data_IF_942999331632
#
_entry.id   IF_942999331632
#
_cell.length_a   1.000
_cell.length_b   1.000
_cell.length_c   1.000
_cell.angle_alpha   90.00
_cell.angle_beta   90.00
_cell.angle_gamma   90.00
#
_symmetry.space_group_name_H-M   'P 1'
#
loop_
_entity.id
_entity.type
_entity.pdbx_description
1 polymer ?
#
# COMPACT_ATOMS: atom_id res chain seq x y z
N UNK A 1 19.05 -15.30 -28.97
CA UNK A 1 17.40 -15.44 -28.81
C UNK A 1 16.80 -16.38 -27.40
N UNK A 2 17.02 -17.23 -27.51
CA UNK A 2 16.69 -18.20 -26.02
C UNK A 2 16.98 -17.71 -25.34
N UNK A 3 17.96 -16.85 -24.67
CA UNK A 3 18.93 -16.85 -23.24
C UNK A 3 17.56 -15.61 -22.73
N UNK A 4 17.16 -15.07 -23.90
CA UNK A 4 16.62 -13.59 -23.65
C UNK A 4 14.93 -13.70 -23.27
N UNK A 5 14.54 -15.04 -24.11
CA UNK A 5 13.04 -15.73 -23.49
C UNK A 5 12.94 -16.22 -22.37
N UNK A 6 14.80 -17.08 -22.03
CA UNK A 6 14.29 -17.67 -21.06
C UNK A 6 14.86 -16.86 -19.54
N UNK A 7 15.16 -15.88 -19.75
CA UNK A 7 15.25 -14.60 -18.64
C UNK A 7 13.76 -14.09 -18.47
N UNK A 8 13.02 -13.56 -19.93
CA UNK A 8 12.10 -13.12 -19.65
C UNK A 8 10.64 -14.20 -19.26
N UNK A 9 10.34 -15.27 -19.37
CA UNK A 9 9.61 -16.81 -18.82
C UNK A 9 10.20 -16.38 -17.36
N UNK A 10 11.31 -16.70 -17.00
CA UNK A 10 11.49 -16.44 -15.53
C UNK A 10 11.57 -15.13 -14.92
N UNK A 11 11.25 -14.79 -15.25
CA UNK A 11 10.84 -12.64 -14.83
C UNK A 11 9.43 -12.96 -15.21
N UNK A 12 9.17 -13.36 -15.92
CA UNK A 12 7.23 -14.03 -15.47
C UNK A 12 6.56 -14.88 -14.69
N UNK A 13 7.40 -15.78 -14.56
CA UNK A 13 7.01 -16.92 -13.71
C UNK A 13 7.43 -16.46 -12.05
N UNK A 14 7.99 -15.21 -11.91
CA UNK A 14 8.09 -14.26 -10.49
C UNK A 14 7.33 -13.32 -10.46
N UNK A 15 6.57 -12.98 -11.44
CA UNK A 15 5.93 -11.86 -11.30
C UNK A 15 3.86 -12.47 -11.05
N UNK A 16 3.71 -12.60 -9.87
CA UNK A 16 2.27 -12.46 -9.66
C UNK A 16 1.66 -12.16 -10.85
N UNK A 17 0.12 -13.30 -11.21
CA UNK A 17 -0.72 -12.77 -12.33
C UNK A 17 -1.85 -11.21 -11.52
N UNK A 18 -1.40 -11.13 -11.02
CA UNK A 18 -1.92 -9.78 -9.92
C UNK A 18 -1.37 -8.59 -10.33
N UNK A 19 -0.06 -8.31 -10.58
CA UNK A 19 0.84 -7.83 -10.68
C UNK A 19 1.03 -7.10 -12.19
N UNK A 20 0.50 -8.53 -13.04
CA UNK A 20 0.64 -8.15 -14.25
C UNK A 20 -1.20 -7.75 -14.90
N UNK A 21 -1.92 -8.17 -14.11
CA UNK A 21 -3.10 -7.44 -14.38
C UNK A 21 -3.32 -6.00 -14.02
N UNK A 22 -2.74 -5.69 -12.94
CA UNK A 22 -2.21 -4.05 -12.92
C UNK A 22 -1.16 -3.45 -13.48
N UNK A 23 -0.44 -3.61 -13.77
CA UNK A 23 0.26 -3.16 -15.36
C UNK A 23 -0.43 -3.24 -16.35
N UNK A 24 -1.28 -3.87 -16.91
CA UNK A 24 -2.06 -3.82 -18.08
C UNK A 24 -3.08 -2.66 -17.47
N UNK A 25 -4.00 -3.02 -16.74
CA UNK A 25 -4.47 -1.59 -16.32
C UNK A 25 -4.17 -0.21 -16.48
N UNK A 26 -2.84 -0.23 -15.96
CA UNK A 26 -2.39 0.87 -15.82
C UNK A 26 -1.75 1.76 -17.46
N UNK A 27 -1.37 0.32 -18.18
CA UNK A 27 -1.38 0.53 -19.55
C UNK A 27 -2.84 1.44 -20.46
N UNK A 28 -3.67 0.53 -19.98
CA UNK A 28 -5.08 1.08 -20.25
C UNK A 28 -5.43 2.09 -21.00
N UNK A 29 -5.01 2.64 -19.31
CA UNK A 29 -5.26 3.80 -18.25
C UNK A 29 -4.58 5.15 -19.15
N UNK A 30 -3.30 5.10 -19.32
CA UNK A 30 -2.85 5.50 -20.41
C UNK A 30 -3.10 6.01 -21.32
N UNK A 31 -3.41 4.74 -22.29
CA UNK A 31 -3.81 4.58 -23.88
C UNK A 31 -5.57 5.42 -24.10
N UNK A 32 -5.92 5.09 -22.61
CA UNK A 32 -7.83 5.33 -23.20
C UNK A 32 -8.46 6.06 -21.68
N UNK A 33 -7.41 7.32 -21.77
CA UNK A 33 -8.08 7.85 -20.11
C UNK A 33 -9.67 7.96 -19.57
N UNK A 34 -10.17 8.34 -21.01
CA UNK A 34 -11.36 8.95 -20.76
C UNK A 34 -12.31 7.69 -19.87
N UNK A 35 -12.25 6.66 -21.00
CA UNK A 35 -12.91 5.62 -20.46
C UNK A 35 -13.32 5.38 -18.71
N UNK A 36 -11.91 5.66 -18.15
CA UNK A 36 -12.15 5.55 -16.55
C UNK A 36 -11.63 6.66 -15.84
N UNK A 37 -12.32 7.67 -16.18
CA UNK A 37 -12.19 8.65 -15.38
C UNK A 37 -13.30 8.52 -14.54
N UNK A 38 -13.39 9.64 -12.88
CA UNK A 38 -14.40 9.53 -12.50
C UNK A 38 -16.02 9.96 -12.66
N UNK A 39 -15.89 10.65 -13.86
CA UNK A 39 -17.22 11.02 -14.78
C UNK A 39 -16.82 10.25 -15.91
N UNK A 40 -16.60 9.60 -16.20
CA UNK A 40 -16.51 8.79 -17.78
C UNK A 40 -17.97 8.22 -17.65
N UNK A 41 -17.53 7.60 -18.66
CA UNK A 41 -18.77 6.66 -19.19
C UNK A 41 -19.41 5.06 -18.16
N UNK A 42 -18.12 4.88 -17.82
CA UNK A 42 -18.43 4.07 -16.55
C UNK A 42 -18.41 4.41 -15.10
N UNK A 43 -18.68 5.56 -14.77
CA UNK A 43 -19.01 6.54 -13.80
C UNK A 43 -17.93 5.65 -12.66
N UNK A 44 -16.64 6.06 -12.97
CA UNK A 44 -15.72 4.79 -11.79
C UNK A 44 -15.05 5.78 -10.84
N UNK A 45 -15.84 6.80 -10.36
CA UNK A 45 -15.90 7.04 -9.29
C UNK A 45 -17.10 7.21 -8.11
N UNK A 46 -18.37 6.53 -8.86
CA UNK A 46 -19.40 5.98 -7.73
C UNK A 46 -18.85 4.28 -7.81
N UNK A 47 -18.72 3.42 -8.38
CA UNK A 47 -18.26 2.57 -8.95
C UNK A 47 -17.27 1.69 -7.91
N UNK A 48 -15.60 2.76 -7.76
CA UNK A 48 -14.51 2.90 -7.09
C UNK A 48 -14.63 3.01 -5.65
N UNK A 49 -15.72 4.09 -5.06
CA UNK A 49 -16.04 4.26 -4.31
C UNK A 49 -17.12 3.31 -3.14
N UNK A 50 -18.12 2.46 -4.37
CA UNK A 50 -18.73 1.53 -3.57
C UNK A 50 -17.59 0.28 -3.25
N UNK A 51 -17.20 -0.08 -4.27
CA UNK A 51 -15.76 -0.94 -4.47
C UNK A 51 -15.10 -0.46 -2.96
N UNK A 52 -14.65 0.32 -2.79
CA UNK A 52 -13.78 0.87 -1.15
C UNK A 52 -14.53 0.48 -0.48
N UNK A 53 -16.37 0.66 0.06
CA UNK A 53 -16.57 0.47 0.94
C UNK A 53 -17.17 -1.14 1.29
N UNK A 54 -17.59 -1.77 -0.02
CA UNK A 54 -17.68 -3.38 0.04
C UNK A 54 -16.09 -3.61 0.29
N UNK A 55 -14.64 -3.58 -0.14
CA UNK A 55 -13.85 -4.28 0.32
C UNK A 55 -13.21 -3.65 2.21
N UNK A 56 -13.79 -2.76 2.64
CA UNK A 56 -13.98 -2.31 3.73
C UNK A 56 -14.61 -3.07 4.46
N UNK A 57 -16.09 -3.08 3.75
CA UNK A 57 -16.81 -4.35 4.66
C UNK A 57 -16.59 -5.98 5.30
N UNK A 58 -15.70 -6.13 3.51
CA UNK A 58 -15.28 -7.18 3.87
C UNK A 58 -14.55 -7.52 4.71
N UNK A 59 -13.31 -6.71 4.85
CA UNK A 59 -12.18 -6.89 6.19
C UNK A 59 -12.91 -6.82 6.96
N UNK A 60 -14.13 -5.61 7.67
CA UNK A 60 -14.36 -5.74 8.80
C UNK A 60 -15.21 -7.22 8.99
N UNK A 61 -15.59 -7.90 8.07
CA UNK A 61 -16.57 -9.04 8.36
C UNK A 61 -15.27 -10.02 8.18
N UNK A 62 -14.22 -10.41 7.84
CA UNK A 62 -13.28 -11.12 7.63
C UNK A 62 -12.65 -11.40 9.04
N UNK A 63 -12.58 -10.31 9.73
CA UNK A 63 -11.26 -10.33 11.02
C UNK A 63 -12.04 -10.89 12.01
N UNK A 64 -11.69 -12.02 12.48
CA UNK A 64 -11.72 -12.84 13.47
C UNK A 64 -11.32 -12.28 14.76
N UNK A 65 -12.34 -12.07 16.08
CA UNK A 65 -11.49 -11.84 17.52
C UNK A 65 -10.63 -12.73 17.77
N UNK A 66 -10.81 -14.44 17.63
CA UNK A 66 -9.77 -14.97 17.78
C UNK A 66 -8.23 -14.66 17.06
N UNK A 67 -8.43 -14.76 15.78
CA UNK A 67 -7.55 -14.25 14.96
C UNK A 67 -6.74 -12.68 15.99
N UNK A 68 -7.84 -12.38 15.87
CA UNK A 68 -6.46 -11.14 16.48
C UNK A 68 -6.22 -10.73 17.60
N UNK A 69 -6.78 -11.49 18.60
CA UNK A 69 -6.40 -11.98 20.06
C UNK A 69 -5.05 -13.00 20.26
N UNK A 70 -5.25 -13.93 18.92
CA UNK A 70 -4.07 -15.14 18.75
C UNK A 70 -2.47 -14.06 18.71
N UNK A 71 -2.93 -13.02 17.30
CA UNK A 71 -1.90 -12.56 16.58
C UNK A 71 -1.46 -11.54 17.97
N UNK A 72 -2.17 -10.69 18.74
CA UNK A 72 -1.66 -10.25 19.56
C UNK A 72 -1.14 -10.19 20.99
N UNK A 73 -0.61 -11.50 20.76
CA UNK A 73 0.76 -12.00 21.92
C UNK A 73 1.91 -11.65 21.12
N UNK A 74 2.20 -11.46 19.80
CA UNK A 74 3.33 -10.87 19.34
C UNK A 74 3.74 -9.48 19.69
N UNK A 75 3.73 -8.72 20.73
CA UNK A 75 3.58 -7.37 20.97
C UNK A 75 4.59 -6.42 20.24
N UNK A 76 5.87 -7.36 20.40
CA UNK A 76 7.10 -6.73 20.28
C UNK A 76 6.81 -6.94 18.44
N UNK A 77 6.33 -7.73 17.82
CA UNK A 77 6.26 -7.37 16.36
C UNK A 77 5.34 -6.39 16.20
N UNK A 78 4.35 -6.27 17.07
CA UNK A 78 3.16 -5.12 16.54
C UNK A 78 4.03 -3.72 16.18
N UNK A 79 4.26 -3.12 18.12
CA UNK A 79 5.22 -2.10 18.26
C UNK A 79 6.30 -1.78 17.11
N UNK A 80 6.87 -2.67 16.62
CA UNK A 80 8.10 -2.15 15.96
C UNK A 80 7.32 -2.07 14.47
N UNK A 81 6.15 -3.12 13.68
CA UNK A 81 5.82 -2.35 12.20
C UNK A 81 4.84 -1.40 12.82
N UNK A 82 4.27 -0.94 13.62
CA UNK A 82 3.52 0.15 13.72
C UNK A 82 4.60 1.61 14.17
N UNK A 83 5.61 1.14 14.72
CA UNK A 83 6.59 2.70 15.05
C UNK A 83 7.32 2.61 13.10
N UNK A 84 7.87 1.77 12.48
CA UNK A 84 7.90 2.08 11.15
C UNK A 84 7.14 2.73 10.64
N UNK A 85 5.69 2.46 10.76
CA UNK A 85 4.72 2.82 9.85
C UNK A 85 4.51 4.16 9.77
N UNK A 86 4.03 4.75 11.13
CA UNK A 86 3.77 5.64 11.89
C UNK A 86 4.39 6.52 12.51
N UNK A 87 5.60 6.47 12.78
CA UNK A 87 7.12 6.91 13.02
C UNK A 87 8.37 7.64 11.73
N UNK A 88 8.73 6.36 11.85
CA UNK A 88 10.07 6.38 10.73
C UNK A 88 9.76 6.67 9.79
N UNK A 89 8.83 6.58 8.85
CA UNK A 89 8.13 6.79 7.39
C UNK A 89 7.64 8.41 7.90
N UNK A 90 7.13 8.83 8.70
CA UNK A 90 6.65 9.77 8.85
C UNK A 90 8.13 11.00 8.83
N UNK A 91 8.57 10.37 9.94
CA UNK A 91 10.12 11.19 10.11
C UNK A 91 11.05 11.27 8.61
N UNK A 92 11.24 10.41 8.20
CA UNK A 92 11.42 10.05 6.67
C UNK A 92 10.85 11.36 5.63
N UNK A 93 9.86 11.17 5.08
CA UNK A 93 9.04 12.07 4.83
C UNK A 93 9.22 13.67 5.48
N UNK A 94 9.11 13.89 6.44
CA UNK A 94 9.25 14.67 6.86
C UNK A 94 10.76 15.81 6.25
N UNK A 95 12.00 14.73 6.88
CA UNK A 95 13.03 15.24 6.70
C UNK A 95 13.29 14.95 4.95
N UNK A 96 12.88 14.30 3.86
CA UNK A 96 12.62 14.33 2.71
C UNK A 96 11.99 16.23 2.14
N UNK A 97 11.26 16.12 2.62
CA UNK A 97 10.55 17.51 2.81
C UNK A 97 11.45 18.55 3.17
N UNK A 98 12.00 18.83 4.30
CA UNK A 98 12.99 19.94 4.57
C UNK A 98 14.38 19.92 3.75
N UNK A 99 14.80 18.90 3.30
CA UNK A 99 16.00 18.10 2.10
C UNK A 99 16.01 18.99 0.72
N UNK A 100 14.46 18.88 0.71
CA UNK A 100 13.76 19.02 -1.24
C UNK A 100 13.32 20.14 -0.94
N UNK A 101 12.53 21.34 -0.16
CA UNK A 101 11.93 22.23 -0.48
C UNK A 101 12.33 23.44 -1.14
N UNK A 102 13.44 23.48 -1.17
CA UNK A 102 13.75 24.58 -2.68
C UNK A 102 14.26 23.78 -4.13
N UNK A 103 14.11 22.39 -4.10
CA UNK A 103 14.33 21.82 -5.47
C UNK A 103 12.91 21.23 -6.00
N UNK A 104 12.15 21.17 -5.48
CA UNK A 104 11.01 20.33 -5.53
C UNK A 104 9.49 20.90 -5.73
N UNK A 105 8.76 20.83 -6.29
CA UNK A 105 6.90 21.22 -5.97
C UNK A 105 6.55 21.18 -4.77
N UNK A 106 6.15 21.98 -3.65
CA UNK A 106 5.64 21.81 -2.69
C UNK A 106 4.43 20.64 -2.80
N UNK A 107 3.48 20.50 -3.75
CA UNK A 107 2.59 19.82 -3.87
C UNK A 107 3.18 18.14 -4.38
N UNK A 108 4.23 18.08 -4.63
CA UNK A 108 5.15 16.91 -4.89
C UNK A 108 5.43 16.49 -3.51
N UNK A 109 5.87 17.38 -2.61
CA UNK A 109 6.67 16.77 -1.24
C UNK A 109 5.79 16.29 -0.61
N UNK A 110 4.54 17.66 -0.40
CA UNK A 110 3.06 16.80 0.08
C UNK A 110 2.49 15.49 -0.30
N UNK A 111 2.88 15.13 -1.44
CA UNK A 111 2.48 13.83 -2.01
C UNK A 111 2.98 12.72 -1.51
N UNK A 112 4.86 12.90 -1.48
CA UNK A 112 5.73 12.38 -0.98
C UNK A 112 5.32 12.06 0.74
N UNK A 113 5.07 13.43 1.39
CA UNK A 113 5.19 13.21 2.85
C UNK A 113 3.60 11.92 3.20
N UNK A 114 2.55 12.29 2.12
CA UNK A 114 1.43 11.43 2.38
C UNK A 114 1.58 10.20 1.75
N UNK A 115 2.26 9.79 1.20
CA UNK A 115 2.96 8.36 1.07
C UNK A 115 3.40 7.53 2.41
N UNK A 116 4.05 8.23 2.84
CA UNK A 116 4.74 8.33 4.41
C UNK A 116 3.98 8.34 5.33
N UNK A 117 3.10 8.90 5.32
CA UNK A 117 1.53 8.82 6.61
C UNK A 117 0.99 7.11 6.36
N UNK A 118 1.08 7.16 5.24
CA UNK A 118 -0.26 6.48 5.14
C UNK A 118 -0.13 4.53 5.74
N UNK A 119 -1.14 4.13 5.88
CA UNK A 119 -1.00 2.45 6.59
C UNK A 119 -0.20 1.35 5.97
N UNK A 120 0.00 0.71 6.87
CA UNK A 120 0.25 -0.50 5.65
C UNK A 120 -0.60 -1.47 4.82
N UNK A 121 0.00 -2.30 4.01
CA UNK A 121 -1.00 -3.51 2.96
C UNK A 121 -1.96 -4.45 3.69
N UNK A 122 -3.26 -4.85 3.91
CA UNK A 122 -3.42 -6.38 3.95
C UNK A 122 -3.03 -7.04 2.78
N UNK A 123 -3.71 -6.52 2.41
CA UNK A 123 -3.53 -8.04 0.43
C UNK A 123 -2.05 -8.04 0.45
N UNK A 124 -1.25 -7.67 -0.07
CA UNK A 124 0.02 -7.63 -0.50
C UNK A 124 0.60 -8.09 0.33
N UNK A 125 0.62 -7.29 2.22
CA UNK A 125 1.75 -8.06 3.11
C UNK A 125 0.97 -9.47 3.45
N UNK A 126 -0.05 -9.78 3.61
CA UNK A 126 -0.52 -11.21 3.82
C UNK A 126 -0.23 -12.19 2.68
N UNK A 127 -0.25 -11.79 1.72
CA UNK A 127 0.22 -12.85 0.09
C UNK A 127 1.68 -12.69 0.46
N UNK A 128 2.46 -11.98 0.24
CA UNK A 128 4.10 -11.99 0.21
C UNK A 128 4.44 -12.71 1.64
N UNK A 129 3.84 -12.44 3.12
CA UNK A 129 4.15 -12.91 4.09
C UNK A 129 4.07 -14.87 3.90
N UNK A 130 2.60 -14.81 3.21
CA UNK A 130 2.24 -16.27 3.07
C UNK A 130 3.27 -17.29 2.24
N UNK A 131 3.66 -16.14 0.58
CA UNK A 131 4.84 -16.83 0.17
C UNK A 131 5.97 -17.29 0.47
N UNK A 132 6.47 -16.54 1.41
CA UNK A 132 7.64 -16.31 1.86
C UNK A 132 7.89 -17.03 3.28
N UNK A 133 7.19 -18.06 3.59
CA UNK A 133 6.67 -19.04 4.76
C UNK A 133 7.24 -17.89 5.83
N UNK A 134 6.11 -16.70 6.73
CA UNK A 134 6.48 -15.99 7.28
C UNK A 134 5.12 -16.18 8.38
N UNK A 135 5.17 -15.35 9.30
CA UNK A 135 4.14 -15.05 10.30
C UNK A 135 2.75 -14.83 9.88
N UNK A 136 2.02 -15.43 9.28
CA UNK A 136 1.01 -14.86 8.61
C UNK A 136 -0.43 -14.13 9.47
N UNK A 137 -0.34 -14.83 10.31
CA UNK A 137 -1.18 -14.68 11.62
C UNK A 137 -0.82 -12.96 12.06
N UNK A 138 0.58 -12.60 12.49
CA UNK A 138 1.50 -11.45 12.69
C UNK A 138 0.73 -10.11 11.55
N UNK A 139 1.30 -11.06 10.68
CA UNK A 139 0.87 -10.00 8.96
C UNK A 139 -0.35 -9.29 9.06
N UNK A 140 -1.34 -10.51 8.94
CA UNK A 140 -2.96 -10.17 9.29
C UNK A 140 -2.91 -9.05 10.27
N UNK A 141 -3.03 -9.13 11.35
CA UNK A 141 -2.58 -8.50 13.05
C UNK A 141 -2.25 -6.95 12.70
N UNK A 142 -1.23 -7.00 12.08
CA UNK A 142 -0.54 -6.01 11.95
C UNK A 142 -0.83 -4.74 10.51
N UNK A 143 -1.11 -5.40 9.75
CA UNK A 143 -2.07 -4.93 8.55
C UNK A 143 -3.01 -4.28 8.26
N UNK A 144 -4.28 -4.75 9.63
CA UNK A 144 -5.32 -4.59 9.52
C UNK A 144 -5.37 -3.60 10.19
N UNK A 145 -4.71 -3.89 12.14
CA UNK A 145 -4.62 -2.29 12.86
C UNK A 145 -3.97 -1.32 12.45
N UNK A 146 -2.41 -1.13 11.54
CA UNK A 146 -2.58 -0.22 10.82
C UNK A 146 -3.24 0.56 9.90
N UNK A 147 -4.44 -0.35 9.45
CA UNK A 147 -5.19 0.41 8.51
C UNK A 147 -6.08 0.99 9.64
N UNK A 148 -6.87 0.86 10.60
CA UNK A 148 -7.28 1.54 11.65
C UNK A 148 -6.83 2.73 12.12
N UNK A 149 -5.64 1.92 12.55
CA UNK A 149 -4.95 3.50 13.21
C UNK A 149 -4.61 4.60 11.88
N UNK A 150 -4.77 3.76 10.71
CA UNK A 150 -4.17 4.82 9.76
C UNK A 150 -5.56 5.89 8.96
N UNK A 151 -6.69 5.12 9.50
CA UNK A 151 -7.86 6.29 9.36
C UNK A 151 -8.19 7.69 9.97
N UNK A 152 -7.08 7.55 11.59
CA UNK A 152 -7.33 8.33 12.19
C UNK A 152 -5.85 9.72 12.52
N UNK A 153 -5.00 8.17 12.24
CA UNK A 153 -3.57 9.32 12.24
C UNK A 153 -3.20 9.57 11.02
N UNK A 154 -3.03 9.39 9.83
CA UNK A 154 -3.11 9.98 8.47
C UNK A 154 -3.87 11.24 8.19
N UNK A 155 -4.93 11.65 8.38
CA UNK A 155 -5.76 13.04 8.78
C UNK A 155 -5.07 14.33 9.40
N UNK A 156 -4.78 13.72 10.62
CA UNK A 156 -3.51 14.45 11.78
C UNK A 156 -2.31 14.55 10.98
N UNK A 157 -2.07 13.67 10.74
CA UNK A 157 -0.28 14.20 10.25
C UNK A 157 -0.09 15.37 9.25
N UNK A 158 -1.07 14.96 8.24
CA UNK A 158 -1.45 15.81 6.96
C UNK A 158 -2.14 17.03 7.82
N UNK A 159 -2.95 17.08 8.23
CA UNK A 159 -3.24 18.25 9.01
C UNK A 159 -1.98 19.08 9.66
N UNK A 160 -1.09 18.33 10.58
CA UNK A 160 0.26 18.92 11.21
C UNK A 160 0.93 19.22 9.97
N UNK A 161 1.18 18.70 9.13
CA UNK A 161 2.41 19.72 8.14
C UNK A 161 1.50 20.34 7.28
N UNK A 162 0.07 20.26 6.68
CA UNK A 162 -0.41 21.29 5.99
C UNK A 162 -0.44 22.64 7.03
N UNK A 163 -0.63 22.48 7.98
CA UNK A 163 -0.82 23.57 9.32
C UNK A 163 0.85 24.17 9.14
N UNK A 164 1.68 23.68 9.24
CA UNK A 164 3.17 23.57 9.14
C UNK A 164 3.53 24.69 7.93
N UNK A 165 2.90 24.70 7.01
CA UNK A 165 2.99 25.33 6.23
C UNK A 165 2.60 26.51 5.52
N UNK A 166 1.49 27.37 6.69
CA UNK A 166 0.73 27.93 6.64
C UNK A 166 -0.61 27.80 6.30
N UNK A 167 -0.98 26.87 6.04
CA UNK A 167 -2.21 26.45 5.47
C UNK A 167 -3.54 26.27 6.33
N UNK A 168 -4.73 26.05 6.07
CA UNK A 168 -5.11 25.48 6.78
C UNK A 168 -6.35 24.12 6.59
N UNK A 169 -6.25 23.09 6.81
CA UNK A 169 -6.77 21.97 5.97
C UNK A 169 -7.76 21.78 7.34
N UNK A 170 -9.32 21.15 6.71
CA UNK A 170 -10.65 21.31 7.00
C UNK A 170 -10.88 20.00 8.01
N UNK A 171 -9.76 19.50 8.77
CA UNK A 171 -9.45 18.26 9.73
C UNK A 171 -10.67 17.97 10.10
N UNK A 172 -11.52 17.91 10.41
CA UNK A 172 -12.42 17.78 11.01
C UNK A 172 -13.70 16.98 9.70
N UNK A 173 -13.80 17.66 8.60
CA UNK A 173 -14.40 17.54 7.53
C UNK A 173 -13.48 15.79 7.18
N UNK A 174 -11.87 15.84 6.94
CA UNK A 174 -11.18 14.95 6.76
C UNK A 174 -11.17 13.61 7.88
N UNK A 175 -11.90 14.04 8.66
CA UNK A 175 -11.47 12.66 9.72
C UNK A 175 -13.08 12.34 9.67
N UNK A 176 -14.25 12.73 9.44
CA UNK A 176 -15.70 12.70 9.03
C UNK A 176 -15.95 11.55 7.83
N UNK A 177 -15.39 12.17 6.58
CA UNK A 177 -15.14 11.45 5.30
C UNK A 177 -14.52 10.37 5.25
N UNK A 178 -13.05 9.91 6.11
CA UNK A 178 -12.59 8.84 6.09
C UNK A 178 -13.48 7.99 6.92
N UNK A 179 -14.09 8.57 8.27
CA UNK A 179 -14.57 8.28 8.55
C UNK A 179 -16.09 7.10 8.11
N UNK A 180 -16.57 8.26 7.33
CA UNK A 180 -17.94 7.23 6.68
C UNK A 180 -17.60 6.79 5.30
N UNK A 181 -16.50 6.66 4.70
CA UNK A 181 -15.80 6.19 3.98
C UNK A 181 -15.17 4.30 4.31
N UNK A 182 -14.48 4.94 4.72
CA UNK A 182 -13.25 3.42 5.47
C UNK A 182 -14.07 3.09 6.24
N UNK A 183 -13.93 3.54 7.88
CA UNK A 183 -14.36 2.64 9.44
C UNK A 183 -15.89 2.19 9.29
N UNK A 184 -17.03 3.37 8.86
CA UNK A 184 -18.25 2.70 8.90
C UNK A 184 -18.30 1.64 7.89
N UNK A 185 -18.13 1.23 7.36
CA UNK A 185 -18.22 -0.06 6.42
C UNK A 185 -17.88 -0.92 6.93
N UNK A 186 -16.19 -1.02 7.30
CA UNK A 186 -15.60 -1.52 8.05
C UNK A 186 -16.08 -2.27 9.80
N UNK A 187 -16.38 -0.93 10.54
CA UNK A 187 -17.44 -1.11 11.39
C UNK A 187 -18.81 -2.05 11.05
N UNK A 188 -19.79 -1.91 10.42
CA UNK A 188 -20.93 -2.43 9.81
C UNK A 188 -20.53 -4.00 9.33
N UNK A 189 -19.65 -3.91 8.84
CA UNK A 189 -18.61 -5.47 8.79
C UNK A 189 -18.40 -6.65 9.76
N UNK A 190 -17.98 -5.87 10.54
CA UNK A 190 -17.26 -6.19 11.91
C UNK A 190 -18.66 -6.43 12.93
N UNK A 191 -20.25 -5.90 13.14
CA UNK A 191 -20.94 -6.03 13.35
C UNK A 191 -21.64 -7.24 12.86
N UNK A 192 -21.77 -7.14 11.58
CA UNK A 192 -22.57 -8.45 10.72
C UNK A 192 -21.27 -9.53 11.01
N UNK A 193 -20.43 -9.44 11.46
CA UNK A 193 -19.39 -10.79 11.58
C UNK A 193 -20.20 -12.17 12.07
N UNK A 194 -20.89 -12.51 13.28
CA UNK A 194 -21.20 -13.14 13.85
C UNK A 194 -22.10 -14.12 12.82
N UNK A 195 -22.98 -13.10 11.87
CA UNK A 195 -23.67 -13.72 11.12
C UNK A 195 -23.13 -14.40 9.99
N UNK A 196 -22.12 -13.76 9.07
CA UNK A 196 -21.79 -14.02 7.93
C UNK A 196 -20.14 -14.60 7.93
N UNK A 197 -19.79 -14.54 9.00
CA UNK A 197 -18.01 -14.72 8.98
C UNK A 197 -18.03 -16.03 8.76
N UNK A 198 -18.41 -17.34 9.10
CA UNK A 198 -18.26 -18.33 9.12
C UNK A 198 -18.67 -18.45 7.60
N UNK A 199 -19.57 -17.97 6.88
CA UNK A 199 -19.89 -18.48 5.20
C UNK A 199 -18.79 -17.29 4.40
N UNK A 200 -18.52 -15.99 4.90
CA UNK A 200 -17.11 -15.05 3.81
C UNK A 200 -15.66 -16.41 4.01
N UNK A 201 -15.73 -17.03 5.24
CA UNK A 201 -14.51 -18.11 5.66
C UNK A 201 -14.20 -19.14 4.58
N UNK A 202 -15.52 -19.78 4.78
CA UNK A 202 -15.54 -20.56 2.98
C UNK A 202 -15.68 -20.13 1.79
N UNK A 203 -15.74 -18.81 1.88
CA UNK A 203 -15.87 -18.60 0.36
C UNK A 203 -14.62 -17.09 0.29
N UNK A 204 -13.62 -17.39 1.02
CA UNK A 204 -12.17 -16.87 0.69
C UNK A 204 -11.99 -16.58 -0.50
N UNK A 205 -11.52 -17.38 -1.13
CA UNK A 205 -10.97 -17.08 -2.81
C UNK A 205 -11.84 -16.20 -3.23
N UNK A 206 -13.03 -15.96 -3.23
CA UNK A 206 -14.13 -15.20 -3.74
C UNK A 206 -13.79 -13.75 -3.63
N UNK A 207 -13.62 -13.45 -1.94
CA UNK A 207 -13.55 -12.45 -1.06
C UNK A 207 -12.38 -11.47 -1.54
N UNK A 208 -11.48 -12.48 -1.66
CA UNK A 208 -9.82 -11.86 -1.94
C UNK A 208 -9.69 -11.75 -3.44
N UNK A 209 -10.71 -12.49 -4.43
CA UNK A 209 -10.75 -11.63 -6.27
C UNK A 209 -11.77 -10.46 -6.14
N UNK A 210 -12.54 -10.36 -5.28
CA UNK A 210 -12.99 -9.15 -5.12
C UNK A 210 -12.34 -7.71 -4.47
N UNK A 211 -11.47 -7.96 -3.38
CA UNK A 211 -10.59 -7.30 -3.28
C UNK A 211 -9.57 -6.63 -3.62
N UNK A 212 -8.55 -7.75 -4.94
CA UNK A 212 -7.95 -7.88 -5.57
C UNK A 212 -8.49 -6.75 -7.07
N UNK A 213 -9.64 -7.11 -7.60
CA UNK A 213 -10.68 -6.51 -8.41
C UNK A 213 -10.70 -4.70 -8.29
N UNK A 214 -11.57 -4.73 -7.03
CA UNK A 214 -11.67 -3.14 -6.44
C UNK A 214 -10.22 -2.49 -6.62
N UNK A 215 -8.74 -3.18 -5.96
CA UNK A 215 -7.67 -2.32 -6.22
C UNK A 215 -7.31 -2.47 -6.91
N UNK A 216 -7.64 -2.57 -8.45
CA UNK A 216 -7.17 -2.81 -9.47
C UNK A 216 -8.19 -2.15 -10.34
N UNK A 217 -9.60 -1.65 -10.41
CA UNK A 217 -10.06 -0.47 -10.78
C UNK A 217 -9.75 0.79 -10.02
N UNK A 218 -9.60 0.86 -8.26
CA UNK A 218 -9.25 2.17 -7.86
C UNK A 218 -7.73 2.76 -8.45
N UNK A 219 -6.91 1.97 -9.32
CA UNK A 219 -5.75 1.88 -9.47
C UNK A 219 -5.87 2.99 -11.07
N UNK A 220 -6.32 2.01 -11.74
CA UNK A 220 -6.45 2.02 -13.52
C UNK A 220 -7.78 3.84 -13.56
N UNK A 221 -8.69 4.06 -12.55
CA UNK A 221 -9.38 5.24 -12.36
C UNK A 221 -8.35 6.20 -11.64
N UNK A 222 -7.52 5.74 -11.25
CA UNK A 222 -7.12 6.88 -10.53
C UNK A 222 -5.89 7.59 -11.54
N UNK A 223 -5.39 6.40 -12.17
CA UNK A 223 -4.29 6.83 -13.54
C UNK A 223 -5.19 7.25 -14.55
N UNK A 224 -6.10 6.88 -14.82
CA UNK A 224 -7.38 8.07 -15.83
C UNK A 224 -7.18 8.94 -15.15
N UNK A 225 -8.20 9.26 -14.63
CA UNK A 225 -8.18 10.31 -13.68
C UNK A 225 -6.82 11.64 -13.89
N UNK A 226 -5.58 11.28 -13.35
CA UNK A 226 -4.47 11.72 -13.55
C UNK A 226 -4.23 11.94 -14.41
N UNK A 227 -3.97 11.35 -16.06
CA UNK A 227 -3.98 11.26 -16.97
C UNK A 227 -4.84 12.41 -17.69
N UNK A 228 -6.12 12.18 -17.66
CA UNK A 228 -7.05 13.23 -18.15
C UNK A 228 -6.77 14.79 -17.52
N UNK A 229 -6.43 14.35 -16.72
CA UNK A 229 -6.36 16.01 -15.78
C UNK A 229 -4.88 16.83 -16.20
N UNK A 230 -4.09 15.76 -16.95
CA UNK A 230 -2.76 16.56 -17.73
C UNK A 230 -1.71 16.23 -17.33
N UNK A 231 -1.38 15.29 -16.07
CA UNK A 231 0.08 15.30 -15.47
C UNK A 231 0.96 14.95 -16.38
N UNK A 232 0.78 14.50 -17.24
CA UNK A 232 2.10 14.16 -18.40
C UNK A 232 2.70 15.24 -19.29
N UNK A 233 2.30 16.11 -19.31
CA UNK A 233 1.79 17.67 -20.03
C UNK A 233 2.13 18.79 -18.99
N UNK A 234 1.47 19.09 -17.75
CA UNK A 234 1.93 19.67 -17.12
C UNK A 234 2.67 20.05 -16.11
N UNK A 235 3.72 19.28 -16.31
CA UNK A 235 5.06 18.57 -15.24
C UNK A 235 6.14 18.29 -16.04
N UNK A 236 7.27 18.93 -15.66
CA UNK A 236 8.32 18.90 -16.27
C UNK A 236 8.40 17.12 -16.31
N UNK A 237 8.95 16.64 -17.15
CA UNK A 237 9.57 15.23 -16.79
C UNK A 237 10.69 14.76 -16.05
N UNK A 238 11.61 15.92 -15.38
CA UNK A 238 12.55 16.06 -14.33
C UNK A 238 11.42 15.71 -13.03
N UNK A 239 10.49 16.58 -12.93
CA UNK A 239 9.66 16.69 -11.61
C UNK A 239 9.21 15.17 -11.51
N UNK A 240 8.47 13.96 -12.50
CA UNK A 240 8.14 12.92 -13.01
C UNK A 240 9.37 11.70 -12.31
N UNK A 241 10.53 11.96 -13.03
CA UNK A 241 11.86 11.18 -12.64
C UNK A 241 11.66 11.35 -10.88
N UNK A 242 11.92 12.77 -10.82
CA UNK A 242 12.50 13.20 -9.19
C UNK A 242 11.00 11.88 -8.16
N UNK A 243 9.76 11.96 -8.72
CA UNK A 243 9.07 11.10 -7.97
C UNK A 243 9.47 9.70 -7.99
N UNK A 244 9.90 9.06 -9.29
CA UNK A 244 9.92 7.96 -9.73
C UNK A 244 11.21 7.42 -8.76
N UNK A 245 11.91 8.50 -8.52
CA UNK A 245 13.76 8.29 -7.79
C UNK A 245 13.28 8.33 -5.95
N UNK A 246 12.41 9.13 -6.23
CA UNK A 246 12.28 9.46 -4.20
C UNK A 246 11.44 8.40 -3.79
N UNK A 247 10.61 8.02 -4.59
CA UNK A 247 9.39 6.11 -4.49
C UNK A 247 10.99 5.30 -4.27
N UNK A 248 11.19 4.98 -5.82
CA UNK A 248 12.68 3.73 -5.22
C UNK A 248 13.60 4.35 -4.20
N UNK A 249 14.08 4.83 -4.29
CA UNK A 249 14.87 5.44 -2.78
C UNK A 249 14.37 5.10 -1.44
N UNK A 250 13.22 5.86 -1.56
CA UNK A 250 12.82 5.36 -0.37
C UNK A 250 12.34 3.68 0.29
N UNK A 251 11.26 3.20 -0.84
CA UNK A 251 11.54 1.96 -0.76
C UNK A 251 12.19 0.74 -0.22
N UNK A 252 14.03 1.14 -1.25
CA UNK A 252 14.81 0.34 -0.56
C UNK A 252 15.43 0.86 0.47
N UNK A 253 15.47 1.73 0.90
CA UNK A 253 15.88 2.40 2.54
C UNK A 253 14.99 1.90 3.40
N UNK A 254 14.00 1.65 3.49
CA UNK A 254 13.08 0.85 4.48
C UNK A 254 13.37 0.00 4.70
N UNK A 255 12.61 -0.79 3.23
CA UNK A 255 12.88 -2.72 3.40
C UNK A 255 14.52 -2.75 3.73
N UNK A 256 15.67 -2.24 3.65
CA UNK A 256 16.82 -2.00 4.24
C UNK A 256 16.89 -2.05 5.80
N UNK A 257 16.23 -1.13 6.35
CA UNK A 257 15.96 -0.61 7.73
C UNK A 257 15.69 -1.42 8.21
N UNK A 258 14.05 -1.49 7.93
CA UNK A 258 13.41 -2.46 8.32
C UNK A 258 13.90 -4.07 8.72
N UNK A 259 14.90 -4.39 7.64
CA UNK A 259 15.36 -5.82 7.76
C UNK A 259 16.70 -6.05 8.82
N UNK A 260 17.35 -4.91 8.62
CA UNK A 260 18.49 -4.74 9.20
C UNK A 260 17.87 -4.93 11.43
N UNK A 261 16.90 -3.80 11.23
CA UNK A 261 16.39 -3.31 12.65
C UNK A 261 15.72 -4.75 13.11
N UNK A 262 15.26 -5.18 12.28
CA UNK A 262 14.42 -6.70 12.69
C UNK A 262 15.57 -7.86 13.04
N UNK A 263 16.69 -8.15 12.25
CA UNK A 263 17.48 -8.70 12.69
C UNK A 263 18.08 -8.46 14.13
N UNK A 264 18.39 -7.35 14.13
CA UNK A 264 19.10 -7.05 15.32
C UNK A 264 18.13 -6.91 16.49
N UNK A 265 16.73 -7.37 16.75
CA UNK A 265 16.33 -7.35 17.51
C UNK A 265 16.00 -8.71 17.62
N UNK A 266 16.57 -9.34 16.71
CA UNK A 266 16.82 -10.84 17.40
C UNK A 266 15.13 -11.58 16.86
N UNK A 267 14.47 -11.39 16.23
CA UNK A 267 13.50 -11.87 15.99
C UNK A 267 13.45 -13.09 14.75
N UNK A 268 12.87 -14.36 14.95
CA UNK A 268 12.56 -15.33 14.25
C UNK A 268 12.53 -14.87 13.01
N UNK A 269 12.62 -15.99 12.16
CA UNK A 269 12.90 -15.75 10.66
C UNK A 269 11.40 -15.47 9.66
N UNK A 270 10.19 -15.92 10.21
CA UNK A 270 9.36 -15.78 10.27
C UNK A 270 8.45 -14.76 10.50
N UNK A 271 9.03 -14.17 11.87
CA UNK A 271 8.47 -12.87 12.66
C UNK A 271 9.47 -11.42 11.68
N UNK A 272 10.45 -11.73 11.54
CA UNK A 272 11.40 -10.54 10.41
C UNK A 272 10.47 -10.70 9.02
N UNK A 273 9.94 -11.68 8.26
CA UNK A 273 9.34 -11.96 7.67
C UNK A 273 8.18 -11.08 7.33
N UNK A 274 7.26 -11.33 8.43
CA UNK A 274 6.56 -9.76 8.80
C UNK A 274 6.61 -8.63 9.04
N UNK A 275 7.62 -8.75 9.76
CA UNK A 275 8.04 -7.32 10.25
C UNK A 275 8.40 -6.01 8.88
N UNK A 276 9.20 -6.81 8.01
CA UNK A 276 9.81 -6.82 6.76
C UNK A 276 8.36 -5.92 5.78
N UNK A 277 8.14 -6.65 5.85
CA UNK A 277 6.55 -6.79 4.96
C UNK A 277 5.75 -6.01 4.93
N UNK A 278 5.01 -6.23 6.59
CA UNK A 278 4.21 -4.85 7.23
C UNK A 278 4.76 -3.66 7.50
N UNK A 279 6.30 -3.49 7.64
CA UNK A 279 6.73 -2.48 8.36
C UNK A 279 7.20 -1.76 6.93
N UNK A 280 7.44 -2.12 5.21
CA UNK A 280 7.73 -1.59 4.33
C UNK A 280 6.76 -1.38 3.23
N UNK A 281 5.67 -1.57 3.42
CA UNK A 281 4.52 -1.71 2.32
C UNK A 281 3.87 -0.41 2.87
N UNK A 282 3.25 0.32 2.21
CA UNK A 282 1.88 1.52 1.68
C UNK A 282 1.03 0.83 1.24
N UNK A 283 -0.65 1.00 1.82
CA UNK A 283 -1.90 0.64 1.24
C UNK A 283 -2.07 2.14 0.78
N UNK A 284 -2.39 1.51 -1.02
CA UNK A 284 -2.98 2.19 -1.91
C UNK A 284 -4.81 2.08 -1.99
N UNK A 285 -5.09 0.61 -0.99
CA UNK A 285 -6.30 0.64 -1.09
C UNK A 285 -7.15 1.91 0.10
N UNK A 286 -6.07 1.92 1.03
CA UNK A 286 -6.58 3.21 1.85
C UNK A 286 -6.02 4.02 1.50
N UNK A 287 -5.01 4.36 1.04
CA UNK A 287 -4.57 5.62 0.56
C UNK A 287 -5.24 6.56 -0.43
N UNK A 288 -6.08 5.87 -1.94
CA UNK A 288 -6.44 6.67 -3.01
C UNK A 288 -8.29 7.21 -2.16
N UNK A 289 -8.50 6.48 -1.39
CA UNK A 289 -9.39 7.25 -0.85
C UNK A 289 -9.54 8.23 -0.43
N UNK A 290 -8.27 8.09 0.53
CA UNK A 290 -8.10 8.77 1.89
C UNK A 290 -7.31 10.52 1.12
N UNK A 291 -6.88 10.10 0.14
CA UNK A 291 -6.22 11.29 -0.61
C UNK A 291 -7.34 12.00 -1.60
N UNK A 292 -8.36 11.23 -2.21
CA UNK A 292 -9.64 12.45 -2.36
C UNK A 292 -10.48 12.57 -1.65
N UNK A 293 -10.70 12.18 -0.32
CA UNK A 293 -11.14 13.03 0.69
C UNK A 293 -10.33 14.18 0.92
N UNK A 294 -9.15 13.74 1.50
CA UNK A 294 -8.07 14.71 2.15
C UNK A 294 -7.82 16.17 1.00
N UNK A 295 -7.22 15.59 -0.15
CA UNK A 295 -7.08 16.38 -0.78
C UNK A 295 -8.43 17.17 -1.67
N UNK A 296 -9.64 16.81 -1.40
CA UNK A 296 -10.70 17.21 -2.51
C UNK A 296 -10.72 18.76 -2.82
N UNK A 297 -11.14 18.58 -4.15
CA UNK A 297 -10.94 19.93 -5.18
C UNK A 297 -9.39 20.15 -5.22
N UNK A 298 -8.32 20.03 -5.24
CA UNK A 298 -7.12 20.17 -5.05
C UNK A 298 -6.42 20.00 -6.46
N UNK A 299 -6.43 21.49 -7.46
CA UNK A 299 -6.17 21.06 -8.71
C UNK A 299 -4.79 20.05 -9.08
N UNK A 300 -3.72 19.66 -8.41
CA UNK A 300 -2.74 18.85 -8.10
C UNK A 300 -3.18 17.40 -7.84
N UNK A 301 -4.26 17.10 -7.93
CA UNK A 301 -4.98 15.73 -6.79
C UNK A 301 -3.49 14.62 -7.90
N UNK A 302 -3.56 14.65 -9.21
CA UNK A 302 -2.83 14.03 -9.65
C UNK A 302 -1.61 13.35 -9.07
N UNK A 303 -0.96 15.01 -9.22
CA UNK A 303 0.31 15.27 -8.63
C UNK A 303 0.66 14.72 -6.95
N UNK A 304 -0.12 14.46 -6.09
CA UNK A 304 -0.17 13.93 -4.80
C UNK A 304 -0.73 13.06 -4.78
N UNK A 305 -1.10 12.12 -5.71
CA UNK A 305 -1.15 10.40 -5.43
C UNK A 305 -0.09 10.46 -6.45
N UNK A 306 0.72 10.28 -7.25
CA UNK A 306 1.89 9.95 -8.19
C UNK A 306 2.98 9.14 -7.17
N UNK A 307 3.02 9.73 -5.98
CA UNK A 307 4.25 8.90 -5.25
C UNK A 307 3.84 8.06 -4.68
N UNK A 308 2.63 7.86 -4.62
CA UNK A 308 1.69 6.51 -3.93
C UNK A 308 1.54 5.27 -5.03
N UNK A 309 1.68 5.86 -6.11
CA UNK A 309 1.22 4.93 -7.17
C UNK A 309 2.39 4.03 -7.87
N UNK A 310 3.37 5.63 -7.84
CA UNK A 310 4.74 4.43 -7.92
C UNK A 310 5.43 3.91 -6.99
N UNK A 311 4.92 4.12 -5.66
CA UNK A 311 5.51 3.24 -4.71
C UNK A 311 5.20 1.76 -4.31
N UNK A 312 3.71 2.21 -4.67
CA UNK A 312 2.85 0.94 -4.82
C UNK A 312 3.57 -0.23 -5.97
N UNK A 313 3.73 0.33 -7.21
CA UNK A 313 3.63 -1.01 -8.31
C UNK A 313 4.88 -0.99 -8.18
N UNK A 314 6.44 -0.32 -7.17
CA UNK A 314 7.50 -0.57 -7.11
C UNK A 314 7.60 -2.12 -5.93
N UNK A 315 6.86 -1.45 -4.82
CA UNK A 315 7.20 -2.43 -3.49
C UNK A 315 6.26 -4.16 -4.11
N UNK A 316 4.99 -3.84 -5.02
CA UNK A 316 4.74 -5.38 -5.80
C UNK A 316 5.86 -6.55 -5.93
N UNK A 317 6.50 -5.53 -7.11
CA UNK A 317 7.45 -6.41 -7.68
C UNK A 317 8.61 -6.79 -6.65
N UNK A 318 9.24 -5.66 -6.18
CA UNK A 318 10.73 -6.10 -5.06
C UNK A 318 10.17 -6.93 -3.76
N UNK A 319 9.14 -6.44 -3.22
CA UNK A 319 8.36 -7.59 -2.35
C UNK A 319 8.35 -9.22 -3.09
N UNK A 320 7.72 -9.24 -3.74
CA UNK A 320 7.37 -10.47 -4.93
C UNK A 320 9.06 -11.46 -4.98
N UNK A 321 9.79 -10.29 -5.37
CA UNK A 321 11.37 -11.16 -5.20
C UNK A 321 11.85 -11.52 -4.05
N UNK A 322 11.89 -10.78 -3.30
CA UNK A 322 12.43 -10.59 -1.71
C UNK A 322 11.86 -12.27 -1.44
N UNK A 323 10.02 -12.06 -1.14
CA UNK A 323 9.59 -13.16 -1.08
C UNK A 323 10.18 -14.32 -1.30
N UNK A 324 9.79 -14.78 -2.41
CA UNK A 324 10.64 -15.84 -3.20
C UNK A 324 11.60 -16.17 -2.50
N UNK A 325 12.58 -15.16 -2.40
CA UNK A 325 14.27 -15.17 -1.56
C UNK A 325 13.72 -16.19 -0.10
N UNK A 326 12.78 -15.08 0.34
CA UNK A 326 12.89 -15.98 1.62
C UNK A 326 12.20 -17.52 1.39
N UNK A 327 11.10 -17.79 0.88
CA UNK A 327 10.67 -18.97 0.82
C UNK A 327 11.89 -20.22 0.07
N UNK A 328 12.65 -19.84 -0.83
CA UNK A 328 14.09 -20.48 -1.02
C UNK A 328 15.09 -20.89 -0.06
N UNK A 329 15.16 -20.56 1.18
CA UNK A 329 16.04 -19.94 1.88
C UNK A 329 16.77 -21.28 2.53
N UNK A 330 16.12 -22.31 2.13
CA UNK A 330 16.47 -23.74 3.23
C UNK A 330 17.61 -24.13 1.68
N UNK A 331 16.93 -24.32 0.35
CA UNK A 331 17.90 -24.61 -0.67
C UNK A 331 19.38 -23.71 -0.69
N UNK A 332 19.31 -22.51 -0.77
CA UNK A 332 19.90 -21.43 -0.49
C UNK A 332 21.12 -21.78 0.47
N UNK A 333 21.13 -22.16 1.62
CA UNK A 333 22.04 -22.57 2.61
C UNK A 333 22.14 -23.82 2.39
N UNK A 334 21.93 -25.01 1.73
CA UNK A 334 22.27 -26.29 1.08
C UNK A 334 23.48 -26.00 0.04
N UNK A 335 23.18 -25.19 -0.94
CA UNK A 335 24.12 -24.94 -1.98
C UNK A 335 25.31 -24.23 -1.51
N UNK A 336 24.97 -23.10 -0.32
CA UNK A 336 26.14 -22.24 0.43
C UNK A 336 27.10 -23.52 0.94
N UNK A 337 26.43 -24.52 2.27
CA UNK A 337 27.60 -25.39 2.25
C UNK A 337 28.05 -26.57 1.59
N UNK A 338 27.58 -26.93 0.18
CA UNK A 338 27.98 -27.34 -0.55
C UNK A 338 28.91 -27.17 -1.22
N UNK A 339 28.86 -25.62 -1.79
CA UNK A 339 29.94 -24.64 -2.18
C UNK A 339 31.11 -24.38 -1.21
N UNK A 340 30.87 -24.66 0.28
CA UNK A 340 32.21 -24.51 0.93
C UNK A 340 32.78 -26.09 1.26
N UNK A 341 32.53 -26.81 0.96
CA UNK A 341 32.57 -27.99 1.16
C UNK A 341 33.39 -28.86 0.24
#
# INVERSE_FOLDING_TARGET
MSRLFAKLKKLYDLIDGFVLIMLTAIAIALAAPEIGTGKGPLHLGVVTSMGVALVFFLHGAALSRDKLVAGAKNWRLHVFVQSFTYVVFPVVGALLMLALHNTLPADLLLGVFFLCALPSTVSSSVAMTSMARGNVSGAIFNATISGLIGMLVTPLLMGLVISASGASMPLGKALTGVALQLLLPFALGQLLRPLIGNWLAKKKPITTKIDRGVIVLIVYSSFCDATAEGLWHQYQWQTIGAVMLIAAVLLFVVLGFTTLTARRMGFSVEDEITAVFCGSKKSLANGIPMAKILFAGHPALGLLVLPLMVYHQLQLIVCSVIASRYANRDALLEDRAAARA
#
